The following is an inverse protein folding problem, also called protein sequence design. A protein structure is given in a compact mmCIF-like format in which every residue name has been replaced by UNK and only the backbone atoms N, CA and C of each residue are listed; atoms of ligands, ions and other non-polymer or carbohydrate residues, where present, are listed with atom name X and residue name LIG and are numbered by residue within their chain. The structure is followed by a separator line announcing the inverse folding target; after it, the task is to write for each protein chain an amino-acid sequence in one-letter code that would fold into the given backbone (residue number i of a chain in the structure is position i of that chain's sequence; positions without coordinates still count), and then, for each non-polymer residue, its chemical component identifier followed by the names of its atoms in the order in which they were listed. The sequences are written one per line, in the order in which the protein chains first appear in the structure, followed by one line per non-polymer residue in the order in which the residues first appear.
data_IF_701609698862
#
_entry.id   IF_701609698862
#
_cell.length_a   1.000
_cell.length_b   1.000
_cell.length_c   1.000
_cell.angle_alpha   90.00
_cell.angle_beta   90.00
_cell.angle_gamma   90.00
#
_symmetry.space_group_name_H-M   'P 1'
#
loop_
_entity.id
_entity.type
_entity.pdbx_description
1 polymer ?
#
# COMPACT_ATOMS: atom_id res chain seq x y z
N UNK A 1 1.78 -23.26 62.84
CA UNK A 1 2.41 -22.92 61.83
C UNK A 1 2.56 -21.84 60.97
N UNK A 2 3.54 -20.99 60.62
CA UNK A 2 4.90 -21.15 59.82
C UNK A 2 5.29 -19.65 60.85
N UNK A 3 6.16 -19.50 61.15
CA UNK A 3 7.13 -18.55 61.96
C UNK A 3 7.74 -17.68 60.72
N UNK A 4 7.68 -16.07 60.65
CA UNK A 4 8.11 -15.81 59.25
C UNK A 4 9.50 -15.34 60.03
N UNK A 5 10.29 -16.03 59.16
CA UNK A 5 12.01 -15.89 59.08
C UNK A 5 12.17 -14.86 58.65
N UNK A 6 12.35 -13.80 59.71
CA UNK A 6 12.87 -12.84 59.24
C UNK A 6 14.36 -12.60 59.08
N UNK A 7 14.75 -12.51 57.50
CA UNK A 7 16.14 -13.09 57.38
C UNK A 7 17.40 -11.90 57.03
N UNK A 8 18.11 -10.85 57.85
CA UNK A 8 19.09 -9.89 57.67
C UNK A 8 20.43 -10.50 57.14
N UNK A 9 20.80 -9.81 55.46
CA UNK A 9 22.07 -9.97 55.83
C UNK A 9 22.75 -8.78 55.17
N UNK A 10 24.35 -9.01 55.79
CA UNK A 10 24.68 -7.66 55.81
C UNK A 10 25.45 -7.29 54.48
N UNK A 11 25.49 -6.26 54.29
CA UNK A 11 25.95 -5.62 52.49
C UNK A 11 27.36 -5.27 52.87
N UNK A 12 27.33 -3.99 53.63
CA UNK A 12 28.31 -2.91 53.79
C UNK A 12 28.15 -2.16 54.82
N UNK A 13 29.34 -1.79 55.42
CA UNK A 13 29.51 -0.86 56.48
C UNK A 13 30.58 -0.09 56.46
N UNK A 14 30.44 1.28 56.35
CA UNK A 14 30.91 2.21 56.38
C UNK A 14 31.39 3.26 57.07
N UNK A 15 31.91 3.77 57.69
CA UNK A 15 32.17 5.34 58.82
C UNK A 15 30.99 5.46 59.22
N UNK A 16 29.84 6.10 58.64
CA UNK A 16 28.73 6.65 59.15
C UNK A 16 27.44 5.85 58.38
N UNK A 17 27.22 4.65 57.82
CA UNK A 17 26.30 4.23 57.02
C UNK A 17 26.49 2.58 57.03
N UNK A 18 25.71 1.81 57.18
CA UNK A 18 25.40 0.59 57.04
C UNK A 18 23.79 0.25 56.16
N UNK A 19 24.34 -1.14 55.24
CA UNK A 19 23.56 -1.58 54.21
C UNK A 19 23.43 -2.89 54.72
N UNK A 20 22.33 -3.28 54.69
CA UNK A 20 21.79 -4.50 54.44
C UNK A 20 20.48 -5.17 53.95
N UNK A 21 20.56 -6.35 53.29
CA UNK A 21 19.25 -7.06 52.95
C UNK A 21 18.33 -7.18 53.84
N UNK A 22 17.36 -7.11 53.62
CA UNK A 22 15.88 -7.60 54.49
C UNK A 22 15.11 -8.46 53.57
N UNK A 23 15.48 -9.85 53.79
CA UNK A 23 14.36 -11.04 53.00
C UNK A 23 13.18 -11.11 54.01
N UNK A 24 11.99 -11.15 53.51
CA UNK A 24 10.92 -11.17 54.03
C UNK A 24 10.60 -12.33 53.46
N UNK A 25 10.38 -12.68 52.19
CA UNK A 25 10.48 -14.07 51.74
C UNK A 25 11.28 -14.16 50.96
N UNK A 26 11.67 -16.11 50.45
CA UNK A 26 12.57 -16.26 50.01
C UNK A 26 11.90 -16.17 48.22
N UNK A 27 12.96 -15.70 47.21
CA UNK A 27 12.56 -15.37 45.88
C UNK A 27 11.89 -16.89 45.55
N UNK A 28 10.41 -16.82 44.80
CA UNK A 28 9.87 -18.04 44.65
C UNK A 28 10.82 -18.13 42.74
N UNK A 29 10.81 -19.69 42.90
CA UNK A 29 11.31 -20.12 41.20
C UNK A 29 10.95 -19.58 40.15
N UNK A 30 9.76 -19.03 39.81
CA UNK A 30 9.28 -18.47 38.85
C UNK A 30 9.64 -16.85 38.97
N UNK A 31 10.04 -16.83 37.65
CA UNK A 31 10.52 -15.32 37.25
C UNK A 31 12.05 -14.82 37.27
N UNK A 32 12.63 -15.72 36.72
CA UNK A 32 14.45 -15.45 36.09
C UNK A 32 14.36 -15.58 35.00
N UNK A 33 13.45 -16.23 34.38
CA UNK A 33 14.03 -16.58 32.83
C UNK A 33 13.57 -15.17 32.07
N UNK A 34 13.02 -14.26 32.66
CA UNK A 34 12.57 -12.84 32.25
C UNK A 34 13.74 -13.12 30.89
N UNK A 35 13.11 -13.01 29.71
CA UNK A 35 13.88 -13.56 28.56
C UNK A 35 15.07 -12.31 28.55
N UNK A 36 16.53 -13.04 28.44
CA UNK A 36 17.66 -12.49 28.63
C UNK A 36 17.41 -11.98 26.90
N UNK A 37 17.40 -10.45 26.42
CA UNK A 37 17.40 -9.85 25.36
C UNK A 37 18.81 -10.42 24.97
N UNK A 38 18.40 -11.30 23.85
CA UNK A 38 20.47 -11.33 23.25
C UNK A 38 20.74 -10.03 22.42
N UNK A 39 21.77 -9.39 23.43
CA UNK A 39 22.62 -8.19 22.58
C UNK A 39 22.20 -8.45 21.02
N UNK A 40 21.69 -8.02 20.45
CA UNK A 40 21.11 -7.79 18.90
C UNK A 40 22.58 -6.73 18.39
N UNK A 41 23.77 -7.65 17.43
CA UNK A 41 24.96 -7.65 17.19
C UNK A 41 24.07 -6.41 15.94
N UNK A 42 24.73 -5.52 15.57
CA UNK A 42 24.93 -4.09 14.47
C UNK A 42 24.15 -4.28 13.53
N UNK A 43 25.12 -5.77 13.07
CA UNK A 43 24.52 -6.38 11.61
C UNK A 43 22.83 -6.76 11.77
N UNK A 44 22.44 -7.75 12.78
CA UNK A 44 21.58 -7.78 12.97
C UNK A 44 20.49 -6.95 13.31
N UNK A 45 20.58 -5.75 13.94
CA UNK A 45 19.87 -4.49 13.64
C UNK A 45 19.94 -4.10 12.03
N UNK A 46 21.03 -3.54 11.72
CA UNK A 46 21.25 -3.25 9.98
C UNK A 46 19.77 -4.31 9.52
N UNK A 47 20.26 -5.13 9.57
CA UNK A 47 19.28 -6.53 8.74
C UNK A 47 17.95 -6.03 8.82
N UNK A 48 17.05 -5.90 10.33
CA UNK A 48 16.38 -5.66 10.61
C UNK A 48 15.46 -4.41 9.55
N UNK A 49 16.23 -3.18 9.94
CA UNK A 49 15.90 -2.30 9.08
C UNK A 49 15.95 -2.01 8.15
N UNK A 50 16.86 -2.45 7.03
CA UNK A 50 16.84 -2.88 4.94
C UNK A 50 15.58 -3.67 5.18
N UNK A 51 15.14 -4.93 5.67
CA UNK A 51 13.71 -5.74 5.55
C UNK A 51 12.56 -4.51 5.91
N UNK A 52 12.95 -3.94 6.85
CA UNK A 52 11.64 -2.89 7.27
C UNK A 52 11.53 -1.90 5.83
N UNK A 53 12.93 -1.32 5.23
CA UNK A 53 12.75 -0.36 4.13
C UNK A 53 12.23 -0.97 2.67
N UNK A 54 12.77 -2.08 2.35
CA UNK A 54 12.52 -3.20 1.46
C UNK A 54 10.84 -3.81 1.61
N UNK A 55 10.16 -3.98 2.43
CA UNK A 55 8.80 -3.60 2.79
C UNK A 55 7.85 -2.31 2.52
N UNK A 56 8.51 -1.16 3.01
CA UNK A 56 8.26 -0.01 2.33
C UNK A 56 8.29 0.30 0.74
N UNK A 57 9.15 0.01 0.27
CA UNK A 57 9.68 0.23 -0.88
C UNK A 57 8.98 -0.82 -2.03
N UNK A 58 8.28 -2.06 -1.36
CA UNK A 58 7.98 -2.95 -2.31
C UNK A 58 5.97 -2.62 -2.28
N UNK A 59 5.48 -2.33 -1.30
CA UNK A 59 4.45 -1.39 -1.06
C UNK A 59 4.09 -0.23 -2.10
N UNK A 60 5.23 0.66 -1.66
CA UNK A 60 5.23 1.55 -3.05
C UNK A 60 5.16 1.69 -4.20
N UNK A 61 5.88 0.06 -4.66
CA UNK A 61 6.32 -0.16 -5.78
C UNK A 61 4.41 -0.58 -6.43
N UNK A 62 3.83 -1.14 -5.44
CA UNK A 62 2.78 -2.19 -6.03
C UNK A 62 1.38 -1.24 -6.46
N UNK A 63 0.81 -0.04 -5.21
CA UNK A 63 0.56 1.16 -5.40
C UNK A 63 0.60 1.65 -6.34
N UNK A 64 2.06 2.13 -7.11
CA UNK A 64 2.30 3.38 -8.13
C UNK A 64 2.32 2.76 -9.67
N UNK A 65 2.00 1.12 -9.58
CA UNK A 65 2.18 0.15 -10.79
C UNK A 65 1.00 0.37 -11.66
N UNK A 66 -0.33 0.35 -10.71
CA UNK A 66 -1.24 0.88 -11.72
C UNK A 66 -1.60 1.96 -11.94
N UNK A 67 -0.71 3.03 -11.80
CA UNK A 67 -1.34 4.02 -11.69
C UNK A 67 -1.08 4.77 -13.42
N UNK A 68 0.18 3.88 -14.52
CA UNK A 68 -0.05 4.78 -16.06
C UNK A 68 -1.43 4.20 -16.04
N UNK A 69 -1.29 2.94 -15.85
CA UNK A 69 -2.85 2.04 -16.32
C UNK A 69 -4.05 3.00 -16.22
N UNK A 70 -4.43 3.23 -14.87
CA UNK A 70 -5.60 4.48 -14.90
C UNK A 70 -5.88 5.21 -15.37
N UNK A 71 -4.25 6.22 -16.16
CA UNK A 71 -4.49 7.70 -16.28
C UNK A 71 -4.67 7.26 -17.96
N UNK A 72 -3.96 5.87 -18.33
CA UNK A 72 -4.47 5.68 -19.86
C UNK A 72 -6.03 5.64 -20.13
N UNK A 73 -6.58 4.43 -19.66
CA UNK A 73 -8.05 4.32 -19.29
C UNK A 73 -9.01 5.58 -19.37
N UNK A 74 -8.43 6.76 -18.18
CA UNK A 74 -9.38 7.96 -18.62
C UNK A 74 -9.14 8.69 -19.68
N UNK A 75 -7.53 8.01 -20.29
CA UNK A 75 -7.86 9.36 -21.67
C UNK A 75 -8.53 8.36 -22.89
N UNK A 76 -8.49 6.74 -22.86
CA UNK A 76 -9.17 6.31 -23.73
C UNK A 76 -10.18 6.27 -23.40
N UNK A 77 -11.16 6.61 -22.50
CA UNK A 77 -13.19 6.41 -21.79
C UNK A 77 -13.00 8.12 -22.59
N UNK A 78 -12.36 9.14 -22.45
CA UNK A 78 -12.53 10.49 -23.18
C UNK A 78 -12.45 10.43 -24.32
N UNK A 79 -11.36 10.15 -25.07
CA UNK A 79 -11.39 9.48 -26.67
C UNK A 79 -12.45 8.82 -26.96
N UNK A 80 -12.86 7.64 -26.74
CA UNK A 80 -13.99 7.41 -26.90
C UNK A 80 -15.51 7.65 -27.07
N UNK A 81 -15.26 8.63 -25.82
CA UNK A 81 -16.54 9.76 -26.09
C UNK A 81 -16.53 10.65 -27.27
N UNK A 82 -15.40 11.89 -27.24
CA UNK A 82 -14.98 11.87 -28.56
C UNK A 82 -15.02 11.46 -29.84
N UNK A 83 -15.17 9.67 -30.17
CA UNK A 83 -15.40 9.49 -31.33
C UNK A 83 -16.94 9.36 -31.76
N UNK A 84 -17.75 9.55 -31.04
CA UNK A 84 -19.26 10.06 -31.49
C UNK A 84 -19.19 10.87 -32.35
N UNK A 85 -18.33 11.83 -32.20
CA UNK A 85 -18.48 12.90 -33.44
C UNK A 85 -17.98 11.85 -34.73
N UNK A 86 -17.33 10.75 -34.40
CA UNK A 86 -17.46 10.64 -36.16
C UNK A 86 -18.23 9.39 -36.60
N UNK A 87 -19.53 8.90 -35.60
CA UNK A 87 -20.77 8.68 -36.17
C UNK A 87 -21.39 9.60 -36.82
N UNK A 88 -21.69 10.95 -36.43
CA UNK A 88 -22.00 11.97 -37.28
C UNK A 88 -21.73 12.22 -38.12
N UNK A 89 -19.94 12.75 -38.58
CA UNK A 89 -19.57 12.75 -40.03
C UNK A 89 -19.98 11.32 -41.06
N UNK A 90 -20.18 10.06 -40.34
CA UNK A 90 -20.22 8.96 -41.00
C UNK A 90 -22.08 8.78 -41.90
N UNK A 91 -22.56 9.38 -41.13
CA UNK A 91 -24.30 9.42 -41.23
C UNK A 91 -24.25 11.12 -42.07
N UNK A 92 -23.71 11.65 -41.75
CA UNK A 92 -23.49 13.09 -42.58
C UNK A 92 -23.05 12.72 -44.53
N UNK A 93 -21.92 11.83 -44.44
CA UNK A 93 -21.16 11.58 -45.50
C UNK A 93 -22.51 10.96 -46.64
N UNK A 94 -22.85 10.01 -45.73
CA UNK A 94 -23.59 8.92 -46.34
C UNK A 94 -24.98 9.64 -47.20
N UNK A 95 -25.76 10.53 -46.61
CA UNK A 95 -26.76 11.07 -46.79
C UNK A 95 -26.08 12.00 -47.71
N UNK A 96 -25.16 12.82 -47.93
CA UNK A 96 -24.46 13.85 -48.82
C UNK A 96 -24.63 12.48 -50.61
N UNK A 97 -23.98 11.12 -50.36
CA UNK A 97 -24.05 10.13 -51.24
C UNK A 97 -25.37 10.15 -51.78
N UNK A 98 -26.35 10.11 -51.06
CA UNK A 98 -27.90 9.55 -51.56
C UNK A 98 -28.27 10.98 -52.17
N UNK A 99 -28.72 11.77 -51.53
CA UNK A 99 -28.90 12.78 -52.50
C UNK A 99 -28.45 13.21 -53.84
N UNK A 100 -26.83 13.16 -53.77
CA UNK A 100 -26.68 13.24 -55.12
C UNK A 100 -27.02 12.14 -56.24
N UNK A 101 -27.13 11.06 -55.65
CA UNK A 101 -27.52 9.63 -56.29
C UNK A 101 -29.28 9.83 -56.83
N UNK A 102 -29.91 10.16 -55.92
CA UNK A 102 -30.69 10.89 -55.85
C UNK A 102 -31.35 11.93 -57.30
N UNK A 103 -30.19 12.94 -57.33
CA UNK A 103 -30.34 13.95 -58.38
C UNK A 103 -30.44 13.27 -59.72
N UNK A 104 -28.60 12.43 -59.81
CA UNK A 104 -28.52 11.97 -61.01
C UNK A 104 -29.44 11.34 -61.58
N UNK A 105 -30.33 10.12 -60.11
CA UNK A 105 -31.23 9.63 -60.74
C UNK A 105 -32.35 10.53 -61.79
N UNK A 106 -33.10 11.68 -61.19
CA UNK A 106 -33.89 12.54 -61.70
C UNK A 106 -33.83 12.72 -62.87
N UNK A 107 -32.31 13.56 -62.93
CA UNK A 107 -31.97 13.87 -64.07
C UNK A 107 -31.97 12.76 -65.27
N UNK A 108 -31.21 11.69 -64.91
CA UNK A 108 -31.42 10.59 -66.10
C UNK A 108 -33.31 10.21 -66.46
N UNK A 109 -34.06 10.17 -65.69
CA UNK A 109 -35.47 9.89 -65.63
C UNK A 109 -35.90 11.06 -66.73
N UNK A 110 -35.58 12.28 -66.50
CA UNK A 110 -36.18 13.66 -66.95
C UNK A 110 -35.69 13.21 -68.05
N UNK A 111 -34.29 13.40 -68.50
CA UNK A 111 -33.61 12.97 -70.13
C UNK A 111 -34.19 11.62 -70.52
N UNK A 112 -34.71 10.94 -69.97
CA UNK A 112 -35.25 9.72 -70.57
C UNK A 112 -36.96 10.07 -71.31
N UNK A 113 -37.58 10.94 -70.60
CA UNK A 113 -38.58 11.61 -70.93
C UNK A 113 -38.63 11.84 -71.86
N UNK A 114 -37.54 13.15 -72.40
CA UNK A 114 -37.52 14.09 -73.23
C UNK A 114 -36.81 13.59 -74.52
#
# INVERSE_FOLDING_TARGET
TSTSILKVKQINKRAFRQAFKLILRPPSPFCLACAKEKDLSLKEIQRKLEAAEERRQSEEVQVLKPLPERREHKQEVFEKALENDTFISMVEEKLIVKVEKIKENEEANLAATM
#
